data_IF_405084184707
#
_entry.id   IF_405084184707
#
_cell.length_a   1.000
_cell.length_b   1.000
_cell.length_c   1.000
_cell.angle_alpha   90.00
_cell.angle_beta   90.00
_cell.angle_gamma   90.00
#
_symmetry.space_group_name_H-M   'P 1'
#
loop_
_entity.id
_entity.type
_entity.pdbx_description
1 polymer ?
#
# COMPACT_ATOMS: atom_id res chain seq x y z
N UNK A 1 33.16 1.96 46.57
CA UNK A 1 33.24 0.69 46.32
C UNK A 1 32.02 -0.14 46.50
N UNK A 2 31.55 -0.74 45.13
CA UNK A 2 30.68 -2.10 45.13
C UNK A 2 30.72 -2.08 43.32
N UNK A 3 30.36 -3.10 42.73
CA UNK A 3 31.13 -3.82 41.81
C UNK A 3 29.86 -3.83 40.99
N UNK A 4 31.25 -4.35 39.20
CA UNK A 4 29.97 -4.65 38.00
C UNK A 4 29.89 -6.12 37.97
N UNK A 5 28.71 -6.57 37.13
CA UNK A 5 29.15 -7.60 36.38
C UNK A 5 28.68 -7.85 35.03
N UNK A 6 29.45 -7.74 33.76
CA UNK A 6 29.06 -7.44 32.34
C UNK A 6 28.75 -9.12 32.38
N UNK A 7 28.00 -9.16 31.14
CA UNK A 7 27.24 -10.08 30.30
C UNK A 7 27.46 -10.37 28.83
N UNK A 8 28.34 -10.94 28.07
CA UNK A 8 28.45 -10.76 26.23
C UNK A 8 27.31 -12.20 26.19
N UNK A 9 27.33 -12.57 25.04
CA UNK A 9 26.93 -13.11 23.97
C UNK A 9 26.14 -13.73 23.87
N UNK A 10 24.41 -13.14 23.04
CA UNK A 10 23.66 -14.07 21.85
C UNK A 10 22.96 -15.21 22.01
N UNK A 11 21.56 -15.78 22.01
CA UNK A 11 21.67 -16.19 20.67
C UNK A 11 20.51 -15.55 20.15
N UNK A 12 19.68 -15.29 18.29
CA UNK A 12 18.51 -15.49 17.65
C UNK A 12 18.10 -17.04 17.70
N UNK A 13 16.78 -17.22 17.93
CA UNK A 13 16.31 -17.47 16.23
C UNK A 13 14.84 -17.48 16.65
N UNK A 14 14.11 -17.51 14.90
CA UNK A 14 13.17 -17.91 14.87
C UNK A 14 11.57 -17.07 14.25
N UNK A 15 11.79 -16.68 13.54
CA UNK A 15 10.71 -15.91 12.67
C UNK A 15 9.33 -16.91 13.35
N UNK A 16 8.55 -15.87 13.63
CA UNK A 16 7.05 -16.35 14.11
C UNK A 16 6.11 -16.30 12.53
N UNK A 17 5.77 -17.05 11.82
CA UNK A 17 4.96 -17.23 10.93
C UNK A 17 3.19 -16.96 11.92
N UNK A 18 2.56 -15.90 10.83
CA UNK A 18 1.41 -16.16 11.53
C UNK A 18 0.64 -16.98 10.99
N UNK A 19 -0.34 -17.99 10.90
CA UNK A 19 -1.18 -19.07 10.76
C UNK A 19 -2.21 -17.86 10.10
N UNK A 20 -2.44 -17.92 9.02
CA UNK A 20 -3.51 -17.26 7.96
C UNK A 20 -5.09 -17.99 7.95
N UNK A 21 -5.76 -17.87 8.22
CA UNK A 21 -7.13 -18.50 8.85
C UNK A 21 -7.49 -18.50 7.02
N UNK A 22 -8.19 -19.83 6.74
CA UNK A 22 -8.81 -20.40 5.39
C UNK A 22 -9.93 -19.62 4.91
N UNK A 23 -10.26 -18.95 4.03
CA UNK A 23 -11.48 -18.04 3.68
C UNK A 23 -11.35 -16.88 2.65
N UNK A 24 -10.39 -16.44 2.09
CA UNK A 24 -10.75 -15.79 1.16
C UNK A 24 -10.68 -16.06 -0.68
N UNK A 25 -11.89 -15.94 -1.26
CA UNK A 25 -11.91 -16.23 -2.50
C UNK A 25 -10.62 -15.55 -3.58
N UNK A 26 -9.44 -16.63 -4.00
CA UNK A 26 -8.42 -16.01 -4.27
C UNK A 26 -9.01 -15.53 -6.05
N UNK A 27 -8.52 -14.21 -6.19
CA UNK A 27 -8.98 -13.47 -7.66
C UNK A 27 -8.21 -14.42 -8.31
N UNK A 28 -8.52 -15.04 -9.37
CA UNK A 28 -7.87 -15.77 -10.64
C UNK A 28 -6.72 -15.14 -10.95
N UNK A 29 -5.37 -15.77 -11.06
CA UNK A 29 -4.32 -14.88 -11.77
C UNK A 29 -4.74 -14.96 -13.04
N UNK A 30 -5.17 -13.53 -13.22
CA UNK A 30 -5.36 -13.39 -14.87
C UNK A 30 -3.88 -12.63 -15.58
N UNK A 31 -4.25 -14.06 -16.66
CA UNK A 31 -2.70 -13.48 -17.72
C UNK A 31 -1.46 -13.38 -17.25
N UNK A 32 -0.33 -13.25 -18.21
CA UNK A 32 0.45 -12.78 -17.59
C UNK A 32 0.97 -11.36 -17.20
N UNK A 33 0.49 -10.63 -16.05
CA UNK A 33 1.16 -9.54 -15.40
C UNK A 33 2.43 -8.90 -15.96
N UNK A 34 2.19 -8.27 -16.52
CA UNK A 34 3.65 -7.51 -17.11
C UNK A 34 4.27 -6.79 -15.52
N UNK A 35 5.21 -7.04 -15.41
CA UNK A 35 5.89 -6.97 -14.17
C UNK A 35 6.00 -5.11 -14.01
N UNK A 36 5.22 -4.82 -12.85
CA UNK A 36 5.31 -3.08 -12.93
C UNK A 36 6.63 -3.61 -12.53
N UNK A 37 7.04 -1.71 -14.05
CA UNK A 37 8.19 -1.06 -14.66
C UNK A 37 9.19 -0.91 -13.86
N UNK A 38 10.24 -0.73 -13.59
CA UNK A 38 11.08 -0.26 -12.40
C UNK A 38 10.67 0.94 -11.75
N UNK A 39 10.46 0.65 -10.40
CA UNK A 39 9.85 1.96 -9.79
C UNK A 39 8.29 1.92 -9.67
N UNK A 40 8.04 0.87 -10.15
CA UNK A 40 6.28 0.78 -9.99
C UNK A 40 5.63 0.09 -8.83
N UNK A 41 4.70 0.60 -7.79
CA UNK A 41 4.39 0.04 -6.84
C UNK A 41 2.83 -0.62 -6.94
N UNK A 42 2.38 -1.76 -6.08
CA UNK A 42 0.79 -2.09 -6.56
C UNK A 42 0.07 -1.90 -4.88
N UNK A 43 -0.72 -1.22 -5.02
CA UNK A 43 -1.17 -1.34 -3.41
C UNK A 43 -2.87 -1.61 -3.63
N UNK A 44 -3.21 -2.45 -2.45
CA UNK A 44 -4.29 -2.79 -2.81
C UNK A 44 -5.62 -2.89 -1.21
N UNK A 45 -6.69 -2.11 -1.55
CA UNK A 45 -6.95 -2.10 0.13
C UNK A 45 -8.37 -1.19 -0.66
N UNK A 46 -8.98 -0.52 0.66
CA UNK A 46 -10.81 0.14 0.42
C UNK A 46 -9.97 1.54 0.08
N UNK A 47 -10.61 2.34 -0.36
CA UNK A 47 -10.60 3.52 -0.60
C UNK A 47 -11.21 4.50 0.30
N UNK A 48 -10.30 5.32 0.85
CA UNK A 48 -10.92 6.46 1.86
C UNK A 48 -11.44 7.62 0.91
N UNK A 49 -12.37 8.46 1.54
CA UNK A 49 -12.27 9.80 1.10
C UNK A 49 -11.16 10.77 1.98
N UNK A 50 -10.60 11.66 1.13
CA UNK A 50 -9.66 12.50 1.53
C UNK A 50 -10.44 13.79 2.05
N UNK A 51 -10.03 14.57 2.93
CA UNK A 51 -10.66 15.60 3.82
C UNK A 51 -11.37 16.70 3.05
N UNK A 52 -10.63 17.15 1.77
CA UNK A 52 -10.68 17.68 1.18
C UNK A 52 -11.77 16.94 -0.13
N UNK A 53 -13.16 17.64 -1.07
CA UNK A 53 -13.82 16.98 -1.23
C UNK A 53 -13.00 16.54 -3.15
N UNK A 54 -13.76 15.01 -3.45
CA UNK A 54 -12.54 14.69 -4.40
C UNK A 54 -11.72 14.57 -4.09
N UNK A 55 -10.56 14.08 -3.17
CA UNK A 55 -9.05 13.19 -2.53
C UNK A 55 -9.37 11.87 -2.52
N UNK A 56 -8.92 11.03 -2.98
CA UNK A 56 -9.08 9.55 -2.76
C UNK A 56 -7.59 9.03 -2.19
N UNK A 57 -7.84 8.21 -0.92
CA UNK A 57 -6.77 7.90 0.15
C UNK A 57 -7.03 6.24 -0.40
N UNK A 58 -5.44 5.85 -0.56
CA UNK A 58 -5.31 4.24 0.15
C UNK A 58 -4.12 4.04 0.44
N UNK A 59 -4.07 3.64 1.64
CA UNK A 59 -3.21 3.44 3.05
C UNK A 59 -2.35 4.56 2.76
N UNK A 60 -2.38 5.64 2.85
CA UNK A 60 -1.90 7.21 3.61
C UNK A 60 -1.30 7.54 2.13
N UNK A 61 -1.74 6.88 1.06
CA UNK A 61 -1.39 7.56 -0.27
C UNK A 61 -2.45 8.45 -1.31
N UNK A 62 -2.47 9.36 -2.09
CA UNK A 62 -3.22 10.49 -2.32
C UNK A 62 -3.36 9.91 -3.85
N UNK A 63 -4.02 9.46 -4.24
CA UNK A 63 -4.40 8.87 -5.76
C UNK A 63 -4.72 9.87 -6.82
N UNK A 64 -3.57 10.12 -7.74
CA UNK A 64 -3.52 11.09 -8.68
C UNK A 64 -4.03 10.44 -9.90
N UNK A 65 -5.01 10.80 -10.86
CA UNK A 65 -5.30 10.02 -12.21
C UNK A 65 -5.48 8.95 -12.13
N UNK A 66 -6.28 8.17 -13.09
CA UNK A 66 -6.50 7.29 -13.12
C UNK A 66 -8.00 6.91 -13.01
N UNK A 67 -8.77 5.78 -13.34
CA UNK A 67 -9.93 5.45 -13.65
C UNK A 67 -10.98 6.44 -12.93
N UNK A 68 -11.83 7.24 -13.07
CA UNK A 68 -12.63 7.37 -11.54
C UNK A 68 -13.88 7.01 -11.25
N UNK A 69 -14.42 6.21 -12.25
CA UNK A 69 -15.25 4.72 -12.00
C UNK A 69 -14.70 3.73 -11.12
N UNK A 70 -13.70 3.35 -10.76
CA UNK A 70 -13.28 2.51 -10.24
C UNK A 70 -12.46 3.46 -8.88
N UNK A 71 -11.80 4.42 -8.84
CA UNK A 71 -11.51 5.14 -7.67
C UNK A 71 -12.67 6.13 -6.90
N UNK A 72 -12.99 5.02 -6.53
CA UNK A 72 -14.47 5.90 -5.40
C UNK A 72 -14.24 5.32 -4.18
N UNK A 73 -14.20 6.36 -3.27
CA UNK A 73 -14.36 5.68 -1.68
C UNK A 73 -15.56 4.77 -1.17
N UNK A 74 -14.81 4.00 -0.14
CA UNK A 74 -15.23 2.70 -0.20
C UNK A 74 -15.42 1.52 -1.05
N UNK A 75 -14.90 1.53 -2.06
CA UNK A 75 -14.78 0.70 -2.99
C UNK A 75 -13.30 -0.20 -2.62
N UNK A 76 -13.09 -1.34 -2.47
CA UNK A 76 -12.03 -2.65 -2.51
C UNK A 76 -11.15 -2.38 -3.79
N UNK A 77 -10.22 -1.76 -4.05
CA UNK A 77 -8.93 -1.64 -5.12
C UNK A 77 -7.89 -2.49 -4.74
N UNK A 78 -7.21 -2.41 -6.48
CA UNK A 78 -5.82 -2.90 -6.48
C UNK A 78 -5.21 -2.06 -7.30
N UNK A 79 -4.32 -1.08 -7.64
CA UNK A 79 -3.77 0.04 -7.69
C UNK A 79 -2.42 -0.12 -8.70
N UNK A 80 -1.88 -0.10 -9.43
CA UNK A 80 -0.84 -0.32 -9.81
C UNK A 80 -0.42 1.91 -10.24
N UNK A 81 0.71 2.12 -9.33
CA UNK A 81 1.27 3.26 -9.95
C UNK A 81 2.99 3.66 -9.39
N UNK A 82 2.89 4.91 -9.05
CA UNK A 82 4.55 5.51 -8.68
C UNK A 82 3.87 6.56 -7.76
N UNK A 83 5.05 6.33 -6.59
CA UNK A 83 5.01 7.21 -5.40
C UNK A 83 6.00 8.31 -5.49
N UNK A 84 5.30 9.76 -5.66
CA UNK A 84 5.62 10.78 -5.98
C UNK A 84 5.93 11.96 -4.94
N UNK A 85 6.66 12.11 -3.75
CA UNK A 85 6.77 12.50 -2.91
C UNK A 85 7.01 13.78 -2.86
N UNK A 86 7.51 14.54 -3.90
CA UNK A 86 8.35 16.15 -4.10
C UNK A 86 7.05 16.17 -5.39
N UNK A 87 5.92 15.74 -5.37
CA UNK A 87 4.55 16.03 -6.15
C UNK A 87 3.91 17.41 -5.68
N UNK A 88 3.57 18.42 -6.42
CA UNK A 88 2.72 19.36 -5.26
C UNK A 88 1.24 18.81 -5.82
N UNK A 89 0.32 18.93 -4.66
CA UNK A 89 -0.99 18.70 -4.72
C UNK A 89 -1.68 19.68 -3.73
N UNK A 90 -3.45 19.75 -4.61
CA UNK A 90 -3.91 20.42 -3.89
C UNK A 90 -4.93 20.12 -2.72
N UNK A 91 -5.09 18.34 -2.12
CA UNK A 91 -5.81 17.56 -1.20
C UNK A 91 -4.83 17.75 0.32
N UNK A 92 -3.34 18.34 -0.32
CA UNK A 92 -2.46 18.73 1.48
C UNK A 92 -2.69 17.40 2.07
N UNK A 93 -3.21 16.15 1.82
CA UNK A 93 -2.89 14.67 2.54
C UNK A 93 -2.30 14.04 1.86
N UNK A 94 -1.53 12.85 2.39
CA UNK A 94 -1.28 11.42 1.74
C UNK A 94 0.25 11.77 1.21
N UNK A 95 0.66 11.10 0.77
CA UNK A 95 2.20 10.93 -0.03
C UNK A 95 1.35 10.59 -1.24
N UNK A 96 1.79 11.50 -2.19
CA UNK A 96 0.93 11.54 -3.82
C UNK A 96 1.80 10.17 -4.80
N UNK A 97 0.36 9.43 -4.88
CA UNK A 97 0.65 8.25 -6.07
C UNK A 97 0.15 8.42 -7.16
N UNK A 98 0.81 8.64 -7.88
CA UNK A 98 0.45 8.79 -9.51
C UNK A 98 -0.03 7.22 -10.15
N UNK A 99 -1.52 7.03 -10.19
CA UNK A 99 -2.13 5.87 -10.91
C UNK A 99 -1.81 5.61 -12.01
N UNK A 100 -1.11 4.67 -12.54
CA UNK A 100 -1.23 3.91 -14.20
C UNK A 100 -1.78 2.68 -14.69
N UNK A 101 -2.40 1.82 -13.34
CA UNK A 101 -3.55 1.26 -13.95
C UNK A 101 -4.57 1.09 -12.20
N UNK A 102 -5.84 0.53 -12.37
CA UNK A 102 -6.43 0.42 -11.00
C UNK A 102 -7.61 -0.71 -11.75
N UNK A 103 -8.10 -1.35 -10.95
CA UNK A 103 -9.18 -2.31 -11.07
C UNK A 103 -9.57 -2.68 -9.71
N UNK A 104 -11.31 -3.07 -9.96
CA UNK A 104 -11.25 -3.62 -8.61
C UNK A 104 -11.25 -4.70 -8.34
N UNK A 105 -11.02 -5.02 -7.05
CA UNK A 105 -10.60 -6.96 -6.54
C UNK A 105 -12.06 -7.02 -5.65
#
# INVERSE_FOLDING_TARGET
MTSQPTPDPTPSPATGTPTVPPGVKTPKPGGPSTPPGVGATTLSGTLQGGVEPGCVLLDGYLLLGGPRDVLRPGVRVEVTGRVEPGMMTTCQQGTPFVVTAAHRS
#
